data_IF_096689236363
#
_entry.id   IF_096689236363
#
_cell.length_a   1.000
_cell.length_b   1.000
_cell.length_c   1.000
_cell.angle_alpha   90.00
_cell.angle_beta   90.00
_cell.angle_gamma   90.00
#
_symmetry.space_group_name_H-M   'P 1'
#
loop_
_entity.id
_entity.type
_entity.pdbx_description
1 polymer ?
#
# COMPACT_ATOMS: atom_id res chain seq x y z
N UNK A 1 17.98 -7.09 -4.52
CA UNK A 1 16.24 -7.02 -3.49
C UNK A 1 15.28 -6.42 -4.24
N UNK A 2 14.18 -6.71 -3.22
CA UNK A 2 13.24 -6.50 -3.75
C UNK A 2 12.12 -5.32 -4.21
N UNK A 3 13.20 -3.94 -3.98
CA UNK A 3 13.38 -2.62 -4.33
C UNK A 3 14.01 -2.62 -5.23
N UNK A 4 15.51 -3.39 -6.01
CA UNK A 4 16.09 -3.38 -7.13
C UNK A 4 14.97 -3.71 -8.00
N UNK A 5 14.45 -4.67 -8.14
CA UNK A 5 13.43 -4.90 -9.09
C UNK A 5 12.05 -4.19 -9.34
N UNK A 6 12.09 -3.42 -8.43
CA UNK A 6 10.94 -2.38 -8.72
C UNK A 6 11.75 -1.02 -9.22
N UNK A 7 12.69 -0.74 -9.01
CA UNK A 7 13.51 0.25 -9.88
C UNK A 7 13.90 -0.48 -11.14
N UNK A 8 14.21 -1.47 -11.42
CA UNK A 8 14.13 -1.80 -12.85
C UNK A 8 12.98 -2.02 -13.57
N UNK A 9 11.56 -1.39 -12.91
CA UNK A 9 10.36 -1.89 -13.51
C UNK A 9 10.13 -0.30 -14.23
N UNK A 10 10.41 0.47 -12.95
CA UNK A 10 10.48 1.98 -13.12
C UNK A 10 11.15 2.72 -12.14
N UNK A 11 11.56 3.52 -12.65
CA UNK A 11 13.08 4.64 -12.71
C UNK A 11 12.23 5.11 -11.31
N UNK A 12 13.07 5.61 -9.98
CA UNK A 12 12.95 6.30 -9.26
C UNK A 12 12.77 7.69 -9.46
N UNK A 13 12.37 8.84 -9.34
CA UNK A 13 12.29 10.27 -9.11
C UNK A 13 13.77 10.79 -8.52
N UNK A 14 14.09 11.77 -9.65
CA UNK A 14 15.22 12.77 -9.28
C UNK A 14 15.94 12.56 -7.91
N UNK A 15 14.51 13.19 -7.29
CA UNK A 15 14.80 13.74 -5.57
C UNK A 15 13.20 12.99 -4.96
N UNK A 16 14.13 12.16 -4.03
CA UNK A 16 13.05 11.48 -2.90
C UNK A 16 13.02 11.81 -1.82
N UNK A 17 11.73 13.04 -1.40
CA UNK A 17 11.16 13.23 0.13
C UNK A 17 11.00 12.47 0.94
N UNK A 18 12.50 12.16 1.58
CA UNK A 18 12.36 11.23 2.65
C UNK A 18 12.68 12.08 4.52
N UNK A 19 11.34 12.19 4.85
CA UNK A 19 11.51 12.74 6.36
C UNK A 19 11.22 11.46 7.21
N UNK A 20 12.76 11.43 7.61
CA UNK A 20 13.14 10.28 9.07
C UNK A 20 11.92 10.75 10.75
N UNK A 21 12.04 11.95 10.59
CA UNK A 21 11.08 12.29 11.71
C UNK A 21 9.51 12.30 11.48
N UNK A 22 9.44 12.22 10.28
CA UNK A 22 7.69 11.90 9.75
C UNK A 22 7.50 10.32 10.26
N UNK A 23 8.28 9.60 9.41
CA UNK A 23 8.81 7.91 9.45
C UNK A 23 8.52 7.57 11.35
N UNK A 24 9.62 8.37 11.95
CA UNK A 24 9.73 7.90 13.33
C UNK A 24 8.24 8.23 13.89
N UNK A 25 7.60 9.73 13.75
CA UNK A 25 6.18 9.50 14.47
C UNK A 25 5.18 8.89 14.04
N UNK A 26 5.17 8.44 12.45
CA UNK A 26 4.23 7.34 12.33
C UNK A 26 4.55 5.93 12.98
N UNK A 27 5.65 5.12 13.44
CA UNK A 27 5.77 3.98 13.81
C UNK A 27 5.64 4.43 15.50
N UNK A 28 5.93 5.28 15.74
CA UNK A 28 5.42 5.54 17.60
C UNK A 28 3.77 5.95 17.90
N UNK A 29 2.86 6.27 16.98
CA UNK A 29 1.53 6.62 16.82
C UNK A 29 1.12 5.30 16.34
N UNK A 30 1.72 4.05 15.48
CA UNK A 30 1.33 2.99 15.20
C UNK A 30 1.30 1.86 16.27
N UNK A 31 2.13 2.06 17.05
CA UNK A 31 2.92 1.21 18.20
C UNK A 31 3.70 0.06 17.58
N UNK A 32 3.79 0.16 16.25
CA UNK A 32 5.22 -0.97 16.05
C UNK A 32 5.74 -0.31 14.81
N UNK A 33 6.97 -1.06 14.29
CA UNK A 33 7.39 -0.72 13.38
C UNK A 33 6.80 -1.15 12.04
N UNK A 34 6.89 -0.18 10.76
CA UNK A 34 6.86 -0.88 9.20
C UNK A 34 6.91 -1.31 8.74
N UNK A 35 6.76 -2.35 8.17
CA UNK A 35 8.18 -3.03 7.02
C UNK A 35 9.10 -2.81 6.57
N UNK A 36 10.02 -3.05 6.64
CA UNK A 36 11.56 -2.90 6.07
C UNK A 36 11.49 -2.11 4.54
N UNK A 37 11.05 -3.16 3.82
CA UNK A 37 10.63 -2.57 2.36
C UNK A 37 10.41 -1.94 1.96
N UNK A 38 9.06 -1.49 2.76
CA UNK A 38 8.05 0.07 2.82
C UNK A 38 8.81 1.03 3.00
N UNK A 39 10.05 1.10 3.68
CA UNK A 39 10.90 2.20 4.14
C UNK A 39 11.77 1.86 3.19
N UNK A 40 12.68 0.97 2.39
CA UNK A 40 13.28 0.83 1.18
C UNK A 40 12.37 1.53 0.18
N UNK A 41 11.50 0.95 -0.18
CA UNK A 41 10.39 2.15 -0.97
C UNK A 41 10.09 3.70 -0.49
N UNK A 42 9.95 3.73 0.60
CA UNK A 42 10.21 5.43 1.03
C UNK A 42 10.96 6.05 0.50
N UNK A 43 12.05 5.79 0.80
CA UNK A 43 13.66 5.95 0.87
C UNK A 43 14.10 6.34 -0.78
N UNK A 44 13.42 5.84 -1.42
CA UNK A 44 13.54 5.14 -3.15
C UNK A 44 12.83 6.28 -3.78
N UNK A 45 11.53 5.85 -3.70
CA UNK A 45 10.30 6.61 -4.07
C UNK A 45 9.79 7.65 -3.88
N UNK A 46 9.86 7.93 -2.07
CA UNK A 46 8.21 8.46 -1.52
C UNK A 46 7.21 8.68 -1.76
N UNK A 47 6.22 9.53 -1.03
CA UNK A 47 4.88 9.49 -1.28
C UNK A 47 4.78 9.77 -2.92
N UNK A 48 3.38 9.24 -3.42
CA UNK A 48 3.38 9.67 -4.81
C UNK A 48 2.59 8.44 -6.10
N UNK A 49 2.42 8.77 -7.23
CA UNK A 49 1.82 7.94 -8.02
C UNK A 49 2.30 6.89 -9.04
N UNK A 50 1.87 5.52 -9.61
CA UNK A 50 2.66 4.86 -10.27
C UNK A 50 1.75 5.20 -11.75
N UNK A 51 2.37 5.20 -13.03
CA UNK A 51 1.06 4.94 -13.71
C UNK A 51 0.68 6.10 -14.70
N UNK A 52 0.97 7.05 -14.52
CA UNK A 52 0.12 8.66 -15.08
C UNK A 52 -0.71 8.92 -13.92
N UNK A 53 -0.70 8.70 -12.50
CA UNK A 53 -1.78 8.82 -11.29
C UNK A 53 -2.67 7.22 -10.80
N UNK A 54 -2.59 6.39 -11.97
CA UNK A 54 -3.36 5.35 -11.51
C UNK A 54 -3.55 4.92 -10.27
N UNK A 55 -2.25 4.55 -9.64
CA UNK A 55 -1.94 4.50 -8.32
C UNK A 55 -1.20 5.07 -7.42
N UNK A 56 -1.65 5.12 -6.12
CA UNK A 56 -1.45 5.99 -5.35
C UNK A 56 -0.70 5.52 -4.46
N UNK A 57 0.73 5.67 -4.13
CA UNK A 57 0.92 5.06 -2.57
C UNK A 57 1.18 6.07 -1.81
N UNK A 58 0.91 6.12 -0.61
CA UNK A 58 0.72 6.61 0.86
C UNK A 58 1.77 6.13 1.47
N UNK A 59 3.11 7.09 2.12
CA UNK A 59 3.90 6.65 2.84
C UNK A 59 4.07 7.75 3.65
N UNK A 60 4.68 7.49 4.86
CA UNK A 60 5.23 8.68 5.59
C UNK A 60 6.20 9.53 5.69
N UNK A 61 6.93 9.39 4.32
CA UNK A 61 8.08 10.38 3.74
C UNK A 61 8.39 11.68 3.72
N UNK A 62 6.80 12.23 3.88
CA UNK A 62 6.62 13.86 3.81
C UNK A 62 6.06 14.46 4.39
N UNK A 63 5.21 13.74 5.42
CA UNK A 63 3.94 14.05 6.19
C UNK A 63 3.33 12.83 7.33
N UNK A 64 3.59 13.21 8.76
CA UNK A 64 2.73 12.14 9.17
C UNK A 64 1.30 12.72 9.18
N UNK A 65 1.07 13.79 9.63
CA UNK A 65 -0.45 13.98 9.37
C UNK A 65 -1.18 13.65 8.17
N UNK A 66 -0.61 13.70 6.81
CA UNK A 66 -1.52 13.07 6.12
C UNK A 66 -1.22 11.87 5.67
N UNK A 67 -0.12 11.26 6.42
CA UNK A 67 -0.70 9.88 6.36
C UNK A 67 -1.72 9.26 7.53
N UNK A 68 -1.41 10.00 8.78
CA UNK A 68 -2.36 9.38 9.44
C UNK A 68 -4.10 9.56 9.17
N UNK A 69 -4.60 11.48 8.71
CA UNK A 69 -5.55 11.12 8.46
C UNK A 69 -6.05 10.58 7.08
N UNK A 70 -5.05 9.68 5.81
CA UNK A 70 -5.21 8.70 5.12
C UNK A 70 -5.42 7.48 5.61
N UNK A 71 -4.63 6.81 7.07
CA UNK A 71 -4.95 5.86 7.31
C UNK A 71 -6.16 5.95 8.43
N UNK A 72 -6.64 6.56 9.32
CA UNK A 72 -7.72 6.83 9.96
C UNK A 72 -9.04 6.95 9.06
N UNK A 73 -8.89 7.60 8.12
CA UNK A 73 -9.96 7.65 7.02
C UNK A 73 -9.97 6.43 6.00
N UNK A 74 -9.82 5.76 5.90
CA UNK A 74 -9.76 4.34 5.17
C UNK A 74 -9.65 3.40 6.42
N UNK A 75 -9.59 3.46 7.19
CA UNK A 75 -10.18 2.39 8.43
C UNK A 75 -11.82 2.45 8.87
N UNK A 76 -11.77 4.22 9.20
CA UNK A 76 -13.27 4.46 9.17
C UNK A 76 -14.41 4.27 8.16
N UNK A 77 -13.61 3.99 7.22
CA UNK A 77 -14.45 3.48 5.93
C UNK A 77 -14.90 2.48 5.52
N UNK A 78 -13.94 1.51 6.24
CA UNK A 78 -13.56 0.28 6.43
C UNK A 78 -14.52 -0.12 7.36
N UNK A 79 -14.45 0.52 8.37
CA UNK A 79 -15.58 0.09 9.90
C UNK A 79 -16.82 0.39 9.53
N UNK A 80 -17.35 1.60 8.39
CA UNK A 80 -19.08 1.69 7.97
C UNK A 80 -19.59 0.90 7.45
N UNK A 81 -18.48 -0.18 6.03
CA UNK A 81 -19.43 -1.05 5.18
C UNK A 81 -19.40 -2.22 6.59
N UNK A 82 -18.59 -2.63 7.60
CA UNK A 82 -18.55 -3.59 8.68
C UNK A 82 -20.42 -3.51 9.30
N UNK A 83 -20.20 -1.99 9.74
CA UNK A 83 -21.66 -1.53 10.55
C UNK A 83 -23.12 -1.64 9.49
N UNK A 84 -22.84 -1.28 8.39
CA UNK A 84 -23.72 -1.58 7.34
C UNK A 84 -24.33 -3.07 7.30
N UNK A 85 -23.30 -4.18 7.38
CA UNK A 85 -23.50 -4.95 7.22
C UNK A 85 -24.22 -5.66 5.50
N UNK A 86 -23.65 -4.64 4.81
CA UNK A 86 -23.63 -4.73 3.22
C UNK A 86 -22.78 -6.02 2.74
N UNK A 87 -21.84 -6.20 3.07
CA UNK A 87 -20.86 -7.10 2.49
C UNK A 87 -20.04 -7.90 4.13
N UNK A 88 -19.60 -9.57 3.64
CA UNK A 88 -18.84 -10.01 4.79
C UNK A 88 -17.58 -10.14 4.88
N UNK A 89 -17.34 -8.65 5.29
CA UNK A 89 -15.70 -8.56 5.64
C UNK A 89 -14.97 -9.43 6.72
N UNK A 90 -14.26 -9.87 6.49
CA UNK A 90 -13.70 -11.03 6.79
C UNK A 90 -12.04 -10.21 7.83
N UNK A 91 -12.08 -9.15 7.63
CA UNK A 91 -11.10 -8.24 8.48
C UNK A 91 -11.63 -7.46 9.24
N UNK A 92 -10.67 -7.01 10.31
CA UNK A 92 -10.89 -5.98 11.15
C UNK A 92 -10.25 -4.80 10.74
N UNK A 93 -10.55 -3.50 10.56
CA UNK A 93 -9.85 -2.33 10.32
C UNK A 93 -8.84 -2.10 11.53
N UNK A 94 -7.83 -1.31 11.44
CA UNK A 94 -6.94 -0.57 11.86
C UNK A 94 -7.51 0.33 12.90
N UNK A 95 -7.16 0.35 14.25
CA UNK A 95 -6.11 0.06 14.96
C UNK A 95 -6.40 -1.48 15.74
N UNK A 96 -7.16 -2.35 15.11
CA UNK A 96 -6.90 -3.76 15.52
C UNK A 96 -6.49 -4.19 14.93
N UNK A 97 -5.61 -5.35 15.69
CA UNK A 97 -4.18 -6.68 16.01
C UNK A 97 -4.51 -7.73 15.87
N UNK A 98 -4.94 -8.48 15.03
CA UNK A 98 -4.22 -8.24 13.47
C UNK A 98 -5.93 -7.55 12.58
N UNK A 99 -5.24 -6.75 11.92
CA UNK A 99 -6.37 -5.31 11.28
C UNK A 99 -5.48 -5.16 9.94
N UNK A 100 -6.48 -4.80 8.98
CA UNK A 100 -6.14 -3.93 8.08
C UNK A 100 -5.62 -2.14 8.23
N UNK A 101 -4.62 -2.23 7.43
CA UNK A 101 -3.36 -0.94 7.69
C UNK A 101 -3.24 -0.60 5.94
N UNK A 102 -4.04 0.57 5.54
CA UNK A 102 -3.91 0.66 4.27
C UNK A 102 -2.82 1.70 4.11
N UNK A 103 -1.91 1.55 2.48
CA UNK A 103 -1.19 2.14 2.00
C UNK A 103 -1.32 2.19 0.93
N UNK A 104 -2.09 1.79 -0.09
CA UNK A 104 -2.23 2.68 -1.32
C UNK A 104 -3.74 2.50 -1.71
N UNK A 105 -3.98 3.15 -2.97
CA UNK A 105 -5.11 3.22 -3.52
C UNK A 105 -5.28 3.26 -5.19
N UNK A 106 -6.12 3.03 -6.04
CA UNK A 106 -5.89 3.16 -7.32
C UNK A 106 -7.20 4.06 -7.71
N UNK A 107 -7.61 4.55 -8.69
CA UNK A 107 -8.25 5.34 -9.47
C UNK A 107 -9.54 4.95 -9.65
N UNK A 108 -9.74 3.48 -9.95
CA UNK A 108 -10.51 2.58 -9.46
C UNK A 108 -11.19 2.39 -8.50
N UNK A 109 -10.70 2.82 -7.26
CA UNK A 109 -11.58 2.68 -6.00
C UNK A 109 -10.96 1.64 -5.64
N UNK A 110 -10.06 0.69 -5.52
CA UNK A 110 -9.29 -0.15 -5.22
C UNK A 110 -8.11 -0.63 -4.07
N UNK A 111 -8.32 -0.74 -3.24
CA UNK A 111 -7.42 -0.37 -1.85
C UNK A 111 -6.65 -1.14 -1.41
N UNK A 112 -5.25 -0.86 -1.14
CA UNK A 112 -4.20 -2.31 -0.74
C UNK A 112 -3.99 -1.94 0.67
N UNK A 113 -4.21 -2.91 1.41
CA UNK A 113 -3.45 -3.42 2.80
C UNK A 113 -2.26 -3.55 2.85
N UNK A 114 -1.68 -3.54 4.30
CA UNK A 114 -1.43 -4.71 4.97
C UNK A 114 -2.26 -5.69 5.97
N UNK A 115 -2.28 -7.07 6.36
CA UNK A 115 -2.72 -7.90 7.70
C UNK A 115 -1.81 -7.29 8.96
N UNK A 116 -1.79 -6.72 10.14
CA UNK A 116 -1.05 -5.99 10.39
C UNK A 116 -0.71 -7.86 11.59
N UNK A 117 -0.55 -9.23 11.30
CA UNK A 117 -0.53 -10.25 11.93
C UNK A 117 1.15 -10.52 12.11
N UNK A 118 1.49 -10.42 13.28
CA UNK A 118 3.01 -11.20 13.16
C UNK A 118 3.89 -10.36 13.22
N UNK A 119 5.03 -10.31 12.61
CA UNK A 119 6.21 -9.86 12.90
C UNK A 119 5.80 -8.44 11.43
N UNK A 120 6.12 -7.42 11.93
CA UNK A 120 6.12 -6.33 10.29
C UNK A 120 6.84 -7.20 8.54
N UNK A 121 7.96 -7.60 9.05
CA UNK A 121 8.30 -8.04 7.81
C UNK A 121 7.57 -9.25 6.91
N UNK A 122 6.46 -9.50 7.86
CA UNK A 122 6.03 -10.81 7.36
C UNK A 122 3.84 -10.70 7.37
N UNK A 123 4.10 -9.36 7.41
CA UNK A 123 2.60 -8.85 6.81
C UNK A 123 2.62 -9.00 5.20
N UNK A 124 1.48 -9.54 5.06
CA UNK A 124 0.60 -9.97 3.47
C UNK A 124 0.35 -8.56 2.86
N UNK A 125 0.06 -8.67 2.29
CA UNK A 125 -0.34 -7.59 0.72
C UNK A 125 -2.02 -7.56 0.96
N UNK A 126 -2.56 -7.42 1.16
CA UNK A 126 -4.43 -7.72 1.20
C UNK A 126 -4.92 -6.27 -0.03
N UNK A 127 -5.11 -7.25 -1.27
CA UNK A 127 -5.98 -5.96 -2.05
C UNK A 127 -7.15 -6.38 -2.07
N UNK A 128 -8.01 -5.07 -1.70
CA UNK A 128 -9.65 -4.94 -2.15
C UNK A 128 -9.79 -4.52 -3.17
N UNK A 129 -10.87 -4.83 -3.97
CA UNK A 129 -11.48 -4.23 -4.47
C UNK A 129 -12.71 -3.31 -5.01
N UNK A 130 -13.12 -2.53 -5.08
CA UNK A 130 -14.06 -1.46 -5.32
C UNK A 130 -15.50 -2.92 -4.98
N UNK A 131 -15.82 -3.57 -5.37
CA UNK A 131 -16.97 -4.49 -4.84
C UNK A 131 -16.71 -5.51 -4.03
N UNK A 132 -15.65 -5.13 -2.90
CA UNK A 132 -15.06 -5.44 -1.91
C UNK A 132 -14.65 -7.15 -1.50
N UNK A 133 -14.25 -7.24 -2.64
CA UNK A 133 -13.87 -9.18 -2.67
C UNK A 133 -12.14 -8.76 -2.33
N UNK A 134 -11.46 -9.66 -1.75
CA UNK A 134 -10.23 -9.25 -0.67
C UNK A 134 -9.56 -10.31 -1.72
N UNK A 135 -8.45 -10.11 -1.79
CA UNK A 135 -7.30 -11.17 -2.26
C UNK A 135 -6.08 -11.10 -1.70
N UNK A 136 -5.34 -12.34 -0.70
CA UNK A 136 -3.96 -12.20 -0.41
C UNK A 136 -2.89 -12.83 -0.82
N UNK A 137 -1.52 -11.76 -0.54
CA UNK A 137 -0.57 -11.92 -1.14
C UNK A 137 0.52 -11.89 -0.18
N UNK A 138 1.00 -13.48 0.34
CA UNK A 138 1.95 -13.39 1.23
C UNK A 138 3.57 -12.91 0.77
N UNK A 139 4.05 -11.88 0.24
CA UNK A 139 4.71 -10.87 -0.40
C UNK A 139 5.06 -9.88 0.32
N UNK A 140 6.34 -9.08 -0.22
CA UNK A 140 6.34 -7.54 0.30
C UNK A 140 5.82 -6.55 -0.32
N UNK A 141 5.38 -5.43 0.01
CA UNK A 141 4.87 -4.52 -0.74
C UNK A 141 5.67 -4.22 -1.99
N UNK A 142 7.20 -4.50 -2.02
CA UNK A 142 7.22 -3.99 -3.00
C UNK A 142 8.08 -5.09 -4.07
N UNK A 143 8.09 -6.30 -3.63
CA UNK A 143 8.07 -7.57 -4.67
C UNK A 143 6.34 -7.67 -5.31
N UNK A 144 5.43 -7.30 -4.21
CA UNK A 144 4.06 -6.88 -4.90
C UNK A 144 3.74 -6.20 -6.23
N UNK A 145 4.33 -4.70 -5.71
CA UNK A 145 4.22 -3.78 -7.15
C UNK A 145 5.39 -4.14 -8.02
N UNK A 146 6.05 -4.26 -8.04
CA UNK A 146 7.19 -5.15 -9.17
C UNK A 146 6.75 -6.02 -9.67
N UNK A 147 5.79 -7.04 -9.07
CA UNK A 147 5.68 -8.40 -10.09
C UNK A 147 4.00 -7.94 -10.81
N UNK A 148 2.96 -7.09 -10.08
CA UNK A 148 2.25 -6.34 -10.28
C UNK A 148 2.41 -5.67 -11.66
N UNK A 149 2.86 -4.59 -11.86
CA UNK A 149 3.57 -3.76 -12.81
C UNK A 149 3.86 -4.57 -13.91
N UNK A 150 5.29 -5.94 -13.51
CA UNK A 150 5.48 -7.16 -14.42
C UNK A 150 4.71 -8.15 -14.99
N UNK A 151 3.25 -7.54 -14.32
CA UNK A 151 2.30 -8.60 -15.15
C UNK A 151 2.86 -10.52 -14.27
N UNK A 152 3.11 -10.31 -13.41
CA UNK A 152 3.93 -11.55 -13.05
C UNK A 152 2.99 -12.24 -12.21
N UNK A 153 2.24 -10.92 -11.19
CA UNK A 153 0.78 -11.36 -9.98
C UNK A 153 0.30 -10.36 -10.87
N UNK A 154 -0.99 -11.40 -11.04
CA UNK A 154 -2.03 -10.42 -11.64
C UNK A 154 -3.27 -10.86 -10.43
N UNK A 155 -3.84 -9.66 -9.50
CA UNK A 155 -4.61 -10.23 -8.48
C UNK A 155 -5.99 -9.96 -9.52
N UNK A 156 -6.69 -11.13 -9.09
CA UNK A 156 -8.15 -11.83 -9.58
C UNK A 156 -9.03 -11.06 -9.76
N UNK A 157 -9.07 -9.87 -8.86
CA UNK A 157 -10.09 -8.94 -8.38
C UNK A 157 -9.91 -7.06 -9.08
N UNK A 158 -8.84 -6.82 -9.22
CA UNK A 158 -8.33 -5.75 -9.68
C UNK A 158 -7.27 -5.38 -10.74
N UNK A 159 -7.33 -5.13 -11.13
CA UNK A 159 -5.83 -4.47 -12.56
C UNK A 159 -6.08 -6.07 -13.29
N UNK A 160 -7.29 -6.25 -14.20
CA UNK A 160 -7.24 -7.18 -14.88
C UNK A 160 -6.64 -6.91 -16.47
N UNK A 161 -6.28 -5.55 -16.78
CA UNK A 161 -5.37 -5.26 -17.62
C UNK A 161 -4.49 -5.30 -16.98
N UNK A 162 -3.02 -5.79 -18.32
CA UNK A 162 -1.70 -5.35 -17.58
C UNK A 162 -1.26 -4.04 -18.28
N UNK A 163 -0.26 -3.74 -17.41
CA UNK A 163 0.37 -2.07 -17.48
C UNK A 163 1.13 -2.56 -18.83
N UNK A 164 1.15 -1.77 -19.75
CA UNK A 164 2.10 -1.60 -20.62
C UNK A 164 3.10 -0.55 -20.41
N UNK A 165 4.21 -0.82 -21.01
CA UNK A 165 5.68 -0.80 -20.53
C UNK A 165 5.78 0.92 -20.49
N UNK A 166 4.99 1.78 -21.58
CA UNK A 166 5.06 3.24 -21.94
C UNK A 166 3.75 4.07 -20.56
N UNK A 167 3.42 2.99 -19.79
CA UNK A 167 2.62 3.71 -18.61
C UNK A 167 3.26 3.38 -17.25
N UNK A 168 4.73 2.83 -17.82
CA UNK A 168 5.59 2.90 -16.34
C UNK A 168 6.26 3.59 -15.99
N UNK A 169 6.03 4.86 -15.45
CA UNK A 169 6.43 5.71 -14.67
C UNK A 169 6.26 5.94 -13.22
N UNK A 170 6.96 6.69 -12.83
CA UNK A 170 6.52 7.14 -11.47
C UNK A 170 6.72 9.30 -10.84
N UNK A 171 5.58 9.94 -10.03
CA UNK A 171 5.54 11.07 -10.24
C UNK A 171 5.07 11.34 -8.94
#
# INVERSE_FOLDING_TARGET
MAIDDLTAVVPPPTASGFDQRAWQATEEWLGFSLPSDFKDFAQTYGTGTFCDGFLQVYCPSSSFELYREFVEYQAGVLQAHIDAGVRNIPFAPYPSCPGLLAWGADENGHRLHWLTAGAANEWPVIAESHEGDFERFDVPVTSFLAQALRNGIRPSHIWHQPFEESELNFA
#
